data_IF_363231032858
#
_entry.id   IF_363231032858
#
_cell.length_a   1.000
_cell.length_b   1.000
_cell.length_c   1.000
_cell.angle_alpha   90.00
_cell.angle_beta   90.00
_cell.angle_gamma   90.00
#
_symmetry.space_group_name_H-M   'P 1'
#
loop_
_entity.id
_entity.type
_entity.pdbx_description
1 polymer ?
#
# COMPACT_ATOMS: atom_id res chain seq x y z
N UNK A 1 -16.91 6.25 -5.81
CA UNK A 1 -18.32 5.32 -5.36
C UNK A 1 -18.72 4.65 -6.79
N UNK A 2 -19.19 3.53 -6.57
CA UNK A 2 -19.83 2.75 -7.33
C UNK A 2 -21.44 3.01 -7.95
N UNK A 3 -21.52 3.29 -9.33
CA UNK A 3 -23.12 3.99 -9.46
C UNK A 3 -23.65 2.50 -10.00
N UNK A 4 -22.97 1.88 -10.77
CA UNK A 4 -23.78 0.39 -11.84
C UNK A 4 -22.77 -0.27 -12.05
N UNK A 5 -23.16 -1.67 -12.44
CA UNK A 5 -22.26 -3.04 -12.46
C UNK A 5 -23.21 -3.44 -14.06
N UNK A 6 -22.70 -3.22 -14.83
CA UNK A 6 -23.23 -3.69 -16.44
C UNK A 6 -22.94 -5.08 -16.60
N UNK A 7 -23.38 -6.12 -16.71
CA UNK A 7 -22.59 -7.11 -16.88
C UNK A 7 -23.20 -8.11 -18.28
N UNK A 8 -22.16 -8.44 -19.13
CA UNK A 8 -22.56 -9.28 -20.81
C UNK A 8 -21.63 -10.40 -20.47
N UNK A 9 -22.27 -11.71 -21.67
CA UNK A 9 -21.52 -12.98 -21.61
C UNK A 9 -20.02 -12.75 -21.49
N UNK A 10 -19.20 -11.74 -21.74
CA UNK A 10 -18.02 -11.76 -21.93
C UNK A 10 -17.21 -10.77 -21.16
N UNK A 11 -17.93 -9.26 -20.80
CA UNK A 11 -17.60 -8.16 -20.13
C UNK A 11 -18.07 -7.93 -18.70
N UNK A 12 -17.40 -7.68 -18.03
CA UNK A 12 -17.69 -7.01 -16.65
C UNK A 12 -17.70 -5.30 -16.55
N UNK A 13 -18.42 -4.84 -16.45
CA UNK A 13 -18.46 -3.07 -16.40
C UNK A 13 -18.38 -2.66 -15.12
N UNK A 14 -17.65 -1.52 -14.72
CA UNK A 14 -17.94 -0.74 -13.27
C UNK A 14 -17.97 0.44 -13.48
N UNK A 15 -18.93 1.14 -13.48
CA UNK A 15 -19.08 2.44 -13.41
C UNK A 15 -19.34 3.57 -11.81
N UNK A 16 -18.18 3.96 -12.00
CA UNK A 16 -17.59 4.75 -10.66
C UNK A 16 -18.28 6.11 -10.43
N UNK A 17 -18.38 7.24 -9.63
CA UNK A 17 -18.15 8.27 -10.54
C UNK A 17 -16.73 8.90 -10.49
N UNK A 18 -16.84 9.81 -11.37
CA UNK A 18 -15.92 10.52 -12.14
C UNK A 18 -14.51 11.92 -11.19
N UNK A 19 -13.51 11.35 -10.65
CA UNK A 19 -12.53 12.07 -9.93
C UNK A 19 -11.47 12.62 -11.18
N UNK A 20 -10.85 14.04 -11.15
CA UNK A 20 -10.42 14.82 -11.94
C UNK A 20 -8.68 13.88 -11.92
N UNK A 21 -8.27 13.63 -10.78
CA UNK A 21 -6.39 12.94 -10.91
C UNK A 21 -6.20 12.23 -9.74
N UNK A 22 -5.69 11.39 -9.96
CA UNK A 22 -4.69 10.97 -8.59
C UNK A 22 -3.95 11.52 -7.90
N UNK A 23 -3.22 11.30 -6.78
CA UNK A 23 -2.99 11.74 -5.79
C UNK A 23 -1.12 11.55 -6.35
N UNK A 24 -0.77 11.10 -7.23
CA UNK A 24 0.49 10.53 -8.30
C UNK A 24 0.76 12.14 -9.40
N UNK A 25 -0.41 12.47 -9.98
CA UNK A 25 -0.61 13.32 -10.71
C UNK A 25 -0.89 14.77 -10.13
N UNK A 26 -1.31 14.61 -8.67
CA UNK A 26 -1.78 16.04 -7.87
C UNK A 26 -0.28 16.69 -7.84
N UNK A 27 0.65 15.59 -7.11
CA UNK A 27 2.07 15.97 -6.55
C UNK A 27 2.70 16.62 -7.75
N UNK A 28 2.84 15.46 -9.06
CA UNK A 28 3.29 15.89 -10.38
C UNK A 28 2.52 17.39 -10.87
N UNK A 29 1.76 17.72 -10.64
CA UNK A 29 1.21 19.04 -10.61
C UNK A 29 1.86 20.40 -10.03
N UNK A 30 2.31 19.81 -8.67
CA UNK A 30 2.81 20.67 -7.51
C UNK A 30 4.17 20.70 -7.36
N UNK A 31 5.03 20.10 -8.48
CA UNK A 31 6.50 20.25 -9.09
C UNK A 31 6.94 19.27 -7.76
N UNK A 32 6.23 17.97 -7.60
CA UNK A 32 6.84 17.14 -6.45
C UNK A 32 6.54 16.84 -5.15
N UNK A 33 7.11 17.27 -3.79
CA UNK A 33 6.91 17.40 -2.20
C UNK A 33 5.40 18.17 -2.06
N UNK A 34 4.48 18.26 -1.39
CA UNK A 34 3.51 18.61 -1.24
C UNK A 34 3.73 19.76 0.07
N UNK A 35 3.11 20.65 0.33
CA UNK A 35 2.87 21.35 1.40
C UNK A 35 2.83 20.87 2.72
N UNK A 36 3.41 21.17 3.94
CA UNK A 36 2.69 20.16 5.50
C UNK A 36 0.84 20.17 5.86
N UNK A 37 0.34 21.40 5.41
CA UNK A 37 -1.05 20.97 5.53
C UNK A 37 -1.46 20.44 4.13
N UNK A 38 -1.08 20.24 3.24
CA UNK A 38 -1.77 19.70 2.41
C UNK A 38 -1.66 17.97 2.92
N UNK A 39 -0.28 17.92 3.18
CA UNK A 39 0.25 16.16 3.25
C UNK A 39 -0.64 16.21 4.11
N UNK A 40 -0.70 16.83 5.33
CA UNK A 40 -2.04 16.49 6.79
C UNK A 40 -3.34 16.48 6.33
N UNK A 41 -3.92 16.92 5.69
CA UNK A 41 -5.27 16.96 5.02
C UNK A 41 -5.36 15.41 4.02
N UNK A 42 -5.04 15.09 3.50
CA UNK A 42 -4.80 13.95 2.58
C UNK A 42 -4.37 12.74 3.41
N UNK A 43 -3.58 12.70 4.13
CA UNK A 43 -3.59 11.77 5.79
C UNK A 43 -4.38 11.20 6.25
N UNK A 44 -4.98 12.78 6.43
CA UNK A 44 -6.47 12.83 7.51
C UNK A 44 -7.46 11.90 6.65
N UNK A 45 -7.50 12.10 5.40
CA UNK A 45 -8.52 11.72 4.45
C UNK A 45 -8.43 10.00 4.03
N UNK A 46 -7.27 9.76 4.12
CA UNK A 46 -6.59 8.25 3.80
C UNK A 46 -7.12 7.45 4.79
N UNK A 47 -6.34 8.11 6.51
CA UNK A 47 -6.62 7.05 7.13
C UNK A 47 -8.24 6.73 7.58
N UNK A 48 -8.70 7.90 7.58
CA UNK A 48 -10.48 7.91 7.62
C UNK A 48 -10.92 7.09 6.23
N UNK A 49 -10.45 6.49 5.34
CA UNK A 49 -11.28 5.84 4.46
C UNK A 49 -10.35 4.42 4.83
N UNK A 50 -9.38 4.38 4.75
CA UNK A 50 -8.79 2.97 5.36
C UNK A 50 -9.61 2.43 6.43
N UNK A 51 -10.10 3.05 7.91
CA UNK A 51 -10.63 2.95 8.72
C UNK A 51 -12.39 2.65 8.76
N UNK A 52 -12.45 3.29 7.53
CA UNK A 52 -14.26 2.68 7.23
C UNK A 52 -14.13 1.50 6.52
N UNK A 53 -12.82 1.44 5.75
CA UNK A 53 -12.71 -0.29 5.11
C UNK A 53 -12.65 -1.04 6.46
N UNK A 54 -11.19 -0.93 6.87
CA UNK A 54 -11.25 -1.94 8.03
C UNK A 54 -12.24 -2.31 9.10
N UNK A 55 -12.83 -1.73 9.18
CA UNK A 55 -14.22 -1.76 10.21
C UNK A 55 -15.28 -2.92 9.54
N UNK A 56 -15.32 -2.86 8.55
CA UNK A 56 -16.26 -3.62 7.64
C UNK A 56 -15.58 -5.37 7.27
N UNK A 57 -14.14 -5.20 7.51
CA UNK A 57 -13.08 -6.29 7.04
C UNK A 57 -12.93 -7.24 5.97
N UNK A 58 -12.51 -5.18 4.99
CA UNK A 58 -12.57 -4.83 3.65
C UNK A 58 -10.63 -4.22 3.54
N UNK A 59 -9.86 -5.34 3.41
CA UNK A 59 -8.50 -4.60 2.91
C UNK A 59 -8.75 -4.14 1.34
N UNK A 60 -7.47 -3.31 1.43
CA UNK A 60 -7.60 -2.32 0.65
C UNK A 60 -5.96 -3.26 -0.57
N UNK A 61 -5.08 -3.56 0.18
CA UNK A 61 -4.16 -4.57 -0.32
C UNK A 61 -2.92 -3.24 -1.51
N UNK A 62 -3.54 -3.00 -2.57
CA UNK A 62 -2.83 -2.02 -3.54
C UNK A 62 -3.25 -0.59 -3.07
N UNK A 63 -2.59 0.03 -2.07
CA UNK A 63 -2.85 1.32 -1.40
C UNK A 63 -1.08 2.09 -2.14
N UNK A 64 -1.47 3.16 -3.20
CA UNK A 64 -0.49 3.39 -3.78
C UNK A 64 -1.11 5.06 -3.89
N UNK A 65 -0.14 5.57 -4.38
CA UNK A 65 -0.77 7.58 -4.98
C UNK A 65 -2.04 7.44 -6.18
N UNK A 66 -1.67 6.38 -7.26
CA UNK A 66 -2.30 6.17 -8.37
C UNK A 66 -4.07 5.46 -8.20
N UNK A 67 -3.96 4.83 -6.96
CA UNK A 67 -5.12 4.88 -6.23
C UNK A 67 -6.01 5.84 -5.56
N UNK A 68 -5.58 6.37 -4.68
CA UNK A 68 -6.04 7.71 -4.32
C UNK A 68 -6.44 8.77 -5.28
N UNK A 69 -7.53 9.02 -5.59
CA UNK A 69 -8.57 9.90 -6.32
C UNK A 69 -8.60 11.27 -5.63
N UNK A 70 -8.27 12.47 -6.35
CA UNK A 70 -8.79 13.41 -5.69
C UNK A 70 -9.70 14.20 -6.78
N UNK A 71 -10.50 14.73 -6.17
CA UNK A 71 -11.93 15.59 -6.97
C UNK A 71 -11.17 17.19 -6.72
N UNK A 72 -11.96 17.98 -7.68
CA UNK A 72 -11.98 19.56 -7.84
C UNK A 72 -12.05 20.21 -6.01
N UNK A 73 -12.15 19.76 -5.53
CA UNK A 73 -12.66 19.87 -4.29
C UNK A 73 -11.69 19.51 -2.71
N UNK A 74 -10.37 19.30 -3.49
CA UNK A 74 -9.49 18.45 -2.49
C UNK A 74 -9.54 17.17 -1.64
N UNK A 75 -11.27 16.25 -2.29
CA UNK A 75 -11.69 15.45 -1.37
C UNK A 75 -10.99 14.10 -2.31
N UNK A 76 -10.19 13.28 -1.19
CA UNK A 76 -9.24 12.08 -1.82
C UNK A 76 -10.10 10.81 -1.11
N UNK A 77 -10.26 9.77 -2.27
CA UNK A 77 -11.28 8.72 -2.03
C UNK A 77 -10.04 7.52 -2.74
N UNK A 78 -10.62 6.41 -1.91
CA UNK A 78 -10.22 5.02 -2.25
C UNK A 78 -11.05 4.67 -3.61
N UNK A 79 -10.25 4.25 -4.20
CA UNK A 79 -10.17 3.61 -5.84
C UNK A 79 -9.11 2.36 -5.92
N UNK A 80 -9.37 1.47 -6.81
CA UNK A 80 -9.10 0.31 -7.45
C UNK A 80 -9.06 -0.67 -5.84
N UNK A 81 -10.21 -1.20 -5.61
CA UNK A 81 -10.41 -2.16 -4.77
C UNK A 81 -9.97 -3.61 -5.84
N UNK A 82 -9.61 -3.78 -6.88
CA UNK A 82 -9.79 -4.86 -7.28
C UNK A 82 -8.46 -6.37 -6.98
N UNK A 83 -7.97 -5.86 -5.83
CA UNK A 83 -7.94 -7.21 -5.24
C UNK A 83 -8.19 -6.87 -3.18
N UNK A 84 -9.19 -5.78 -3.27
CA UNK A 84 -9.62 -6.13 -2.10
C UNK A 84 -10.72 -7.20 -2.18
N UNK A 85 -10.29 -7.84 -0.69
CA UNK A 85 -11.11 -9.29 -0.34
C UNK A 85 -12.06 -8.82 1.01
N UNK A 86 -12.92 -9.69 1.21
CA UNK A 86 -13.49 -9.48 2.44
C UNK A 86 -12.42 -10.68 2.84
N UNK A 87 -12.74 -10.45 4.45
CA UNK A 87 -12.13 -11.51 4.92
C UNK A 87 -13.06 -12.60 5.39
N UNK A 88 -12.85 -13.72 4.76
CA UNK A 88 -13.33 -15.35 5.45
C UNK A 88 -12.64 -16.17 6.06
N UNK A 89 -13.16 -16.53 7.30
CA UNK A 89 -12.44 -17.88 7.60
C UNK A 89 -12.90 -18.45 7.52
N UNK A 90 -12.16 -19.93 6.95
CA UNK A 90 -10.22 -19.61 7.20
C UNK A 90 -9.71 -18.43 6.07
N UNK A 91 -8.51 -18.31 6.16
CA UNK A 91 -7.75 -17.40 5.49
C UNK A 91 -7.02 -18.22 4.41
N UNK A 92 -7.86 -18.32 3.15
CA UNK A 92 -7.15 -19.00 2.30
C UNK A 92 -5.64 -18.15 1.70
N UNK A 93 -4.89 -18.99 1.73
CA UNK A 93 -3.21 -18.56 0.93
C UNK A 93 -3.80 -17.32 -0.13
N UNK A 94 -3.00 -16.41 0.06
CA UNK A 94 -3.15 -15.51 -0.97
C UNK A 94 -1.55 -15.04 -1.54
N UNK A 95 -1.61 -14.92 -3.15
CA UNK A 95 -0.69 -14.23 -3.46
C UNK A 95 0.13 -13.61 -3.26
N UNK A 96 1.72 -13.55 -3.88
CA UNK A 96 2.81 -12.32 -3.02
C UNK A 96 2.79 -11.20 -4.14
N UNK A 97 2.33 -11.66 -5.35
CA UNK A 97 2.64 -10.50 -6.56
C UNK A 97 1.22 -9.36 -6.19
N UNK A 98 0.72 -9.44 -5.45
CA UNK A 98 -0.52 -8.66 -5.33
C UNK A 98 0.03 -7.27 -5.00
N UNK A 99 0.59 -6.58 -4.87
CA UNK A 99 1.51 -5.07 -4.06
C UNK A 99 1.99 -4.60 -5.05
N UNK A 100 1.72 -3.32 -5.76
CA UNK A 100 2.90 -2.38 -6.09
C UNK A 100 4.52 -2.32 -5.04
N UNK A 101 5.04 -2.58 -5.58
CA UNK A 101 6.54 -3.22 -4.43
C UNK A 101 6.85 -2.64 -3.80
N UNK A 102 6.80 -1.08 -4.31
CA UNK A 102 7.47 0.24 -3.17
C UNK A 102 5.96 0.77 -2.06
N UNK A 103 5.19 0.05 -1.95
CA UNK A 103 4.34 0.05 -0.84
C UNK A 103 3.81 -1.22 -0.18
N UNK A 104 4.93 -2.35 -0.86
CA UNK A 104 4.62 -3.57 0.67
C UNK A 104 5.41 -3.77 1.54
N UNK A 105 4.96 -4.27 2.48
CA UNK A 105 5.92 -4.37 3.89
C UNK A 105 6.76 -5.46 4.00
N UNK A 106 7.40 -5.41 4.87
CA UNK A 106 8.44 -6.77 5.08
C UNK A 106 8.13 -7.41 5.01
N UNK A 107 6.90 -7.94 6.13
CA UNK A 107 6.47 -9.15 6.31
C UNK A 107 6.23 -9.99 4.31
N UNK A 108 4.84 -9.07 4.10
CA UNK A 108 4.51 -9.77 2.55
C UNK A 108 5.78 -10.17 2.25
N UNK A 109 7.21 -9.33 1.38
CA UNK A 109 8.31 -9.45 1.03
C UNK A 109 8.88 -10.64 1.31
N UNK A 110 8.91 -11.12 2.75
CA UNK A 110 9.75 -12.00 3.61
C UNK A 110 9.00 -13.47 2.98
N UNK A 111 7.52 -12.98 2.11
CA UNK A 111 6.75 -14.55 1.90
C UNK A 111 5.33 -14.38 3.27
N UNK A 112 5.23 -13.67 3.96
CA UNK A 112 4.06 -13.97 5.14
C UNK A 112 2.82 -14.21 4.61
N UNK A 113 1.50 -15.23 4.52
CA UNK A 113 0.98 -15.45 4.28
C UNK A 113 -0.66 -14.58 5.48
N UNK A 114 -0.42 -14.14 6.17
CA UNK A 114 -0.77 -13.62 7.36
C UNK A 114 -1.02 -12.33 7.17
N UNK A 115 -2.23 -12.13 6.23
CA UNK A 115 -2.78 -10.51 6.03
C UNK A 115 -3.47 -10.24 7.23
N UNK A 116 -2.59 -8.80 7.47
CA UNK A 116 -4.08 -8.07 8.12
C UNK A 116 -3.80 -6.71 7.74
N UNK A 117 -4.31 -6.08 8.97
CA UNK A 117 -4.66 -4.39 8.30
C UNK A 117 -3.43 -3.95 8.48
N UNK A 118 -2.78 -4.63 9.04
CA UNK A 118 -1.14 -3.93 8.98
C UNK A 118 -0.77 -3.37 7.88
N UNK A 119 -1.13 -4.30 6.55
CA UNK A 119 -0.45 -3.80 5.36
C UNK A 119 -1.03 -2.15 5.06
N UNK A 120 -2.19 -2.28 4.90
CA UNK A 120 -2.71 -0.90 4.60
C UNK A 120 -2.02 0.16 5.18
N UNK A 121 -1.77 -0.19 6.30
CA UNK A 121 -0.84 1.14 7.24
C UNK A 121 0.52 1.67 6.91
N UNK A 122 1.01 0.58 6.14
CA UNK A 122 2.21 0.21 6.21
C UNK A 122 2.48 1.16 4.45
N UNK A 123 1.57 0.53 3.59
CA UNK A 123 0.91 1.17 2.51
C UNK A 123 0.99 2.84 2.80
N UNK A 124 0.12 3.47 3.43
CA UNK A 124 -0.48 4.35 4.09
C UNK A 124 1.30 5.45 4.20
N UNK A 125 2.01 4.56 5.56
CA UNK A 125 3.22 5.01 6.03
C UNK A 125 3.90 5.55 4.78
N UNK A 126 4.33 5.19 3.81
CA UNK A 126 5.53 5.07 2.95
C UNK A 126 4.25 6.23 1.65
N UNK A 127 3.42 6.36 1.76
CA UNK A 127 2.47 7.57 0.66
C UNK A 127 2.61 8.61 1.53
N UNK A 128 2.62 8.47 2.97
CA UNK A 128 3.24 9.83 3.60
C UNK A 128 4.40 10.64 3.39
N UNK A 129 5.19 9.79 3.28
CA UNK A 129 6.80 10.25 3.29
C UNK A 129 6.69 10.49 1.63
N UNK A 130 5.96 9.95 0.79
CA UNK A 130 6.12 10.18 -0.48
C UNK A 130 5.22 11.16 -0.75
N UNK A 131 4.51 11.54 -0.33
CA UNK A 131 3.81 12.81 -0.26
C UNK A 131 4.53 14.33 0.51
N UNK A 132 5.58 14.20 1.51
CA UNK A 132 6.52 15.19 2.08
C UNK A 132 7.35 15.25 1.69
N UNK A 133 8.12 14.41 0.74
CA UNK A 133 9.46 14.36 -0.43
C UNK A 133 9.16 14.58 -1.71
N UNK A 134 8.10 13.93 -2.13
CA UNK A 134 7.73 14.22 -3.34
C UNK A 134 8.64 12.69 -3.93
N UNK A 135 9.19 11.58 -3.26
CA UNK A 135 10.00 11.14 -4.13
C UNK A 135 9.25 9.41 -3.20
N UNK A 136 9.45 8.38 -4.14
CA UNK A 136 9.17 7.16 -3.34
C UNK A 136 9.93 7.02 -1.91
N UNK A 137 9.54 6.56 -1.00
CA UNK A 137 10.36 5.82 0.28
C UNK A 137 10.93 5.05 0.04
N UNK A 138 10.73 3.89 -0.44
CA UNK A 138 11.52 2.81 -0.58
C UNK A 138 11.04 2.16 -2.00
N UNK A 139 11.97 2.63 -3.23
CA UNK A 139 11.90 2.98 -4.97
C UNK A 139 12.84 1.00 -4.95
N UNK A 140 12.41 0.29 -4.67
CA UNK A 140 13.57 -1.24 -5.26
C UNK A 140 12.74 -1.57 -6.26
N UNK A 141 13.44 -2.67 -6.80
CA UNK A 141 13.30 -2.93 -8.50
C UNK A 141 12.55 -4.46 -7.94
N UNK A 142 12.76 -5.35 -7.29
CA UNK A 142 12.76 -6.76 -6.77
C UNK A 142 12.58 -6.76 -4.95
N UNK A 143 12.02 -8.03 -5.09
CA UNK A 143 11.88 -7.84 -3.03
C UNK A 143 12.88 -7.65 -2.51
N UNK A 144 14.14 -8.47 -2.33
CA UNK A 144 15.15 -8.31 -2.30
C UNK A 144 16.13 -7.11 -1.85
N UNK A 145 16.09 -6.21 -2.93
CA UNK A 145 16.30 -4.77 -2.93
C UNK A 145 15.35 -4.31 -2.54
N UNK A 146 14.41 -3.80 -2.08
CA UNK A 146 12.65 -3.33 -1.54
C UNK A 146 13.03 -3.82 -0.22
N UNK A 147 13.41 -4.85 0.48
CA UNK A 147 13.68 -5.36 1.81
C UNK A 147 15.48 -4.39 2.19
N UNK A 148 15.97 -4.32 1.67
CA UNK A 148 17.58 -3.78 1.30
C UNK A 148 17.16 -2.03 1.73
N UNK A 149 16.53 -1.32 0.99
CA UNK A 149 15.97 -0.60 1.01
C UNK A 149 14.69 -0.04 2.48
N UNK A 150 14.36 -0.61 2.90
CA UNK A 150 13.72 -0.76 3.99
C UNK A 150 14.69 -0.73 5.29
N UNK A 151 15.46 -1.82 5.47
CA UNK A 151 16.38 -2.02 6.29
C UNK A 151 17.60 -1.32 6.21
N UNK A 152 17.64 -0.53 5.24
CA UNK A 152 19.07 0.15 5.29
C UNK A 152 18.31 1.75 5.63
N UNK A 153 17.03 2.27 5.57
CA UNK A 153 16.34 3.48 6.28
C UNK A 153 16.07 3.31 7.74
N UNK A 154 15.14 2.14 7.66
CA UNK A 154 14.46 2.00 9.01
C UNK A 154 15.41 1.34 10.33
N UNK A 155 16.60 0.69 10.06
CA UNK A 155 17.39 -0.31 10.38
C UNK A 155 16.77 -1.79 10.22
N UNK A 156 17.69 -2.55 10.72
CA UNK A 156 17.82 -4.33 10.64
C UNK A 156 16.66 -4.31 11.55
N UNK A 157 15.57 -4.82 11.88
CA UNK A 157 14.86 -5.11 13.26
C UNK A 157 15.31 -6.03 14.10
N UNK A 158 15.23 -6.02 15.20
CA UNK A 158 15.79 -6.71 16.51
C UNK A 158 14.46 -7.90 16.49
N UNK A 159 14.56 -9.33 16.98
CA UNK A 159 13.66 -10.19 16.98
C UNK A 159 12.60 -9.50 18.51
N UNK A 160 12.90 -8.55 18.95
CA UNK A 160 11.81 -8.11 19.90
C UNK A 160 11.28 -7.44 18.49
N UNK A 161 11.31 -6.49 18.09
CA UNK A 161 10.43 -5.32 17.13
C UNK A 161 9.79 -6.25 16.08
N UNK A 162 10.80 -7.20 15.38
CA UNK A 162 9.76 -7.98 14.67
C UNK A 162 9.54 -9.62 14.94
N UNK A 163 9.18 -10.23 15.76
CA UNK A 163 9.42 -11.29 16.10
C UNK A 163 8.96 -12.36 15.20
N UNK A 164 7.81 -12.16 14.19
CA UNK A 164 7.08 -13.05 13.58
C UNK A 164 8.89 -13.44 12.29
N UNK A 165 9.09 -12.17 12.25
CA UNK A 165 10.41 -12.76 11.27
C UNK A 165 10.48 -13.43 10.25
N UNK A 166 11.15 -14.67 11.88
CA UNK A 166 12.07 -15.89 11.97
C UNK A 166 10.85 -16.77 11.22
N UNK A 167 9.55 -16.78 11.10
CA UNK A 167 8.43 -17.65 10.90
C UNK A 167 8.26 -17.50 9.11
N UNK A 168 8.75 -16.20 8.75
CA UNK A 168 8.54 -15.95 7.22
C UNK A 168 9.43 -16.90 6.32
N UNK A 169 8.71 -17.49 5.38
CA UNK A 169 9.51 -18.93 4.54
C UNK A 169 10.44 -17.99 3.44
N UNK A 170 10.84 -16.82 3.29
CA UNK A 170 11.72 -16.29 2.68
C UNK A 170 13.07 -15.63 3.34
N UNK A 171 12.53 -15.90 5.06
CA UNK A 171 14.05 -15.20 5.67
C UNK A 171 15.27 -15.59 5.73
N UNK A 172 15.30 -17.05 5.60
CA UNK A 172 16.29 -17.88 5.39
C UNK A 172 17.55 -17.41 3.98
N UNK A 173 16.71 -17.36 3.33
CA UNK A 173 17.19 -16.95 1.27
C UNK A 173 17.88 -15.84 1.51
N UNK A 174 16.48 -14.89 2.27
CA UNK A 174 16.96 -13.50 1.76
C UNK A 174 17.42 -12.51 3.26
N UNK A 175 17.58 -13.14 3.91
CA UNK A 175 18.71 -12.48 5.06
C UNK A 175 20.12 -13.01 5.31
N UNK A 176 20.50 -14.27 4.34
CA UNK A 176 21.89 -14.27 4.25
C UNK A 176 23.16 -13.89 3.02
N UNK A 177 21.88 -13.43 2.53
CA UNK A 177 22.63 -12.24 1.53
C UNK A 177 23.14 -10.86 2.43
N UNK A 178 24.84 -11.13 2.31
CA UNK A 178 25.05 -9.78 3.32
C UNK A 178 25.14 -8.95 3.30
N UNK A 179 24.08 -8.38 1.74
CA UNK A 179 23.42 -6.69 1.56
C UNK A 179 22.54 -6.33 2.72
N UNK A 180 21.99 -6.97 3.54
CA UNK A 180 21.00 -6.65 4.01
C UNK A 180 21.47 -6.53 6.09
N UNK A 181 22.46 -6.57 5.65
CA UNK A 181 23.78 -6.29 7.04
C UNK A 181 25.01 -5.31 6.96
N UNK A 182 24.79 -4.81 6.23
CA UNK A 182 25.87 -3.16 6.17
C UNK A 182 25.06 -1.91 6.56
#
# INVERSE_FOLDING_TARGET
>A
RLHDVVHSERKLTLVFEFLQMDLKDYMDCCGGALDPGTVQHFMRQLLLGIEYCHYRMVLHRDLKPQNLLISRDRVLKLADFGLGRAFEIPVHRMTHDVVTLWYRPPDVLLGSTKYSCNIDIWSAGCIFAEMASGKPLFAGREDDSQLAKIFGILGYPSQSEFPSMVDCPNTAELLTHDALRA
#
